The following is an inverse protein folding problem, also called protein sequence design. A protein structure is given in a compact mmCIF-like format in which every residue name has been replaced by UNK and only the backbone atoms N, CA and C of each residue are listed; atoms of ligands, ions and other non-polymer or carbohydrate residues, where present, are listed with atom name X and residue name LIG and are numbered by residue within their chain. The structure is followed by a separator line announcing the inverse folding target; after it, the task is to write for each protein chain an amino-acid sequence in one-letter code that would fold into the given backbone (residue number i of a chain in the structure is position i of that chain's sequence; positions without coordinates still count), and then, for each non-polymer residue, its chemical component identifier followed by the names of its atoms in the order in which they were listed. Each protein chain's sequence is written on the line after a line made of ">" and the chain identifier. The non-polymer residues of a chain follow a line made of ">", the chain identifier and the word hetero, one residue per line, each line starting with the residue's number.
data_IF_600355493909
#
_entry.id   IF_600355493909
#
_cell.length_a   1.000
_cell.length_b   1.000
_cell.length_c   1.000
_cell.angle_alpha   90.00
_cell.angle_beta   90.00
_cell.angle_gamma   90.00
#
_symmetry.space_group_name_H-M   'P 1'
#
loop_
_entity.id
_entity.type
_entity.pdbx_description
1 polymer ?
#
# COMPACT_ATOMS: atom_id res chain seq x y z
N UNK A 1 -0.07 -1.99 -11.97
CA UNK A 1 1.04 -2.59 -11.05
C UNK A 1 1.68 -3.21 -11.35
N UNK A 2 3.06 -3.68 -11.39
CA UNK A 2 4.12 -4.61 -11.34
C UNK A 2 4.81 -5.00 -10.42
N UNK A 3 5.09 -6.40 -9.89
CA UNK A 3 6.20 -6.85 -8.76
C UNK A 3 5.12 -6.27 -7.27
N UNK A 4 4.54 -7.27 -6.90
CA UNK A 4 3.78 -7.06 -5.52
C UNK A 4 4.50 -8.02 -4.30
N UNK A 5 5.20 -7.83 -3.96
CA UNK A 5 5.73 -8.47 -2.74
C UNK A 5 5.49 -8.36 -1.62
N UNK A 6 5.37 -9.80 -0.72
CA UNK A 6 4.91 -9.52 0.54
C UNK A 6 6.01 -10.30 1.06
N UNK A 7 6.33 -9.82 2.50
CA UNK A 7 7.09 -10.73 3.37
C UNK A 7 6.50 -10.65 4.93
N UNK A 8 5.99 -11.89 5.02
CA UNK A 8 5.34 -11.63 6.65
C UNK A 8 6.37 -12.10 8.16
N UNK A 9 6.60 -11.21 9.11
CA UNK A 9 7.34 -11.70 9.87
C UNK A 9 7.05 -12.75 11.01
N UNK A 10 7.12 -13.56 11.22
CA UNK A 10 7.02 -14.54 12.16
C UNK A 10 8.28 -14.52 13.24
N UNK A 11 8.36 -13.42 14.03
CA UNK A 11 8.81 -13.10 15.20
C UNK A 11 10.48 -12.88 14.75
N UNK A 12 10.55 -11.64 15.53
CA UNK A 12 12.11 -10.91 15.34
C UNK A 12 12.96 -11.28 15.40
N UNK A 13 13.61 -11.40 14.07
CA UNK A 13 15.17 -10.91 13.86
C UNK A 13 15.19 -9.58 12.79
N UNK A 14 16.35 -8.70 12.89
CA UNK A 14 16.72 -7.48 12.30
C UNK A 14 16.74 -8.19 11.09
N UNK A 15 16.22 -7.84 10.00
CA UNK A 15 16.79 -8.05 8.54
C UNK A 15 17.70 -7.02 8.22
N UNK A 16 18.82 -7.23 7.67
CA UNK A 16 19.55 -6.84 6.79
C UNK A 16 19.20 -6.77 5.50
N UNK A 17 19.41 -5.66 5.07
CA UNK A 17 19.22 -5.74 3.44
C UNK A 17 19.99 -6.20 2.61
N UNK A 18 19.40 -6.92 1.93
CA UNK A 18 20.27 -7.59 1.19
C UNK A 18 20.24 -6.51 -0.67
N UNK A 19 21.49 -6.21 -0.91
CA UNK A 19 21.41 -5.39 -2.24
C UNK A 19 20.49 -6.68 -3.14
N UNK A 20 19.58 -5.74 -3.95
CA UNK A 20 18.78 -6.61 -4.72
C UNK A 20 18.86 -6.64 -5.95
N UNK A 21 19.60 -7.67 -6.39
CA UNK A 21 19.69 -8.29 -7.75
C UNK A 21 18.49 -8.06 -8.24
N UNK A 22 17.82 -7.08 -8.62
CA UNK A 22 16.27 -7.34 -8.85
C UNK A 22 15.93 -8.06 -10.04
N UNK A 23 14.86 -8.78 -9.87
CA UNK A 23 14.53 -9.95 -10.75
C UNK A 23 13.99 -9.28 -11.73
N UNK A 24 13.35 -10.30 -12.75
CA UNK A 24 12.42 -9.97 -13.54
C UNK A 24 11.14 -9.62 -12.93
N UNK A 25 10.23 -8.72 -13.62
CA UNK A 25 8.75 -8.09 -13.20
C UNK A 25 8.47 -9.25 -13.03
N UNK A 26 7.16 -9.29 -11.75
CA UNK A 26 6.48 -10.69 -11.33
C UNK A 26 7.08 -11.94 -10.90
N UNK A 27 8.47 -12.02 -10.36
CA UNK A 27 8.96 -12.98 -10.67
C UNK A 27 10.03 -12.98 -9.40
N UNK A 28 9.75 -13.95 -8.48
CA UNK A 28 11.10 -14.08 -7.35
C UNK A 28 12.69 -14.51 -7.64
N UNK A 29 13.52 -14.20 -7.05
CA UNK A 29 15.00 -14.87 -7.10
C UNK A 29 14.82 -15.51 -6.29
N UNK A 30 15.74 -16.69 -6.41
CA UNK A 30 15.98 -17.45 -5.55
C UNK A 30 15.82 -17.39 -3.69
N UNK A 31 16.62 -16.17 -3.47
CA UNK A 31 17.16 -15.31 -2.42
C UNK A 31 15.69 -14.65 -1.89
N UNK A 32 15.26 -14.04 -2.54
CA UNK A 32 13.38 -14.14 -1.93
C UNK A 32 12.57 -14.62 -1.92
N UNK A 33 13.15 -16.14 -2.61
CA UNK A 33 12.12 -17.21 -2.24
C UNK A 33 12.62 -17.81 -0.98
N UNK A 34 13.84 -17.65 -0.79
CA UNK A 34 14.38 -18.49 0.94
C UNK A 34 14.15 -17.80 2.03
N UNK A 35 13.90 -16.11 1.51
CA UNK A 35 13.89 -15.63 2.79
C UNK A 35 12.56 -15.13 2.86
N UNK A 36 11.25 -16.07 2.21
CA UNK A 36 9.54 -15.84 2.57
C UNK A 36 9.10 -14.80 1.61
N UNK A 37 9.51 -14.19 0.58
CA UNK A 37 8.53 -13.23 -0.08
C UNK A 37 7.78 -14.24 -1.01
N UNK A 38 6.58 -13.61 -0.84
CA UNK A 38 5.26 -14.27 -1.85
C UNK A 38 5.12 -12.96 -2.87
N UNK A 39 4.69 -13.76 -3.94
CA UNK A 39 3.84 -12.68 -5.01
C UNK A 39 2.69 -12.82 -4.93
N UNK A 40 2.23 -11.10 -4.50
CA UNK A 40 0.45 -11.27 -4.73
C UNK A 40 -0.03 -10.59 -5.76
N UNK A 41 0.70 -11.01 -6.91
CA UNK A 41 0.31 -10.48 -8.54
C UNK A 41 1.62 -11.33 -9.21
N UNK A 42 0.82 -12.39 -9.95
CA UNK A 42 1.80 -13.15 -11.01
C UNK A 42 2.41 -12.65 -12.26
N UNK A 43 1.63 -11.53 -12.62
CA UNK A 43 1.64 -10.54 -13.78
C UNK A 43 0.88 -11.52 -14.76
N UNK A 44 -0.16 -12.43 -15.20
CA UNK A 44 -1.00 -13.11 -15.72
C UNK A 44 -2.22 -13.47 -15.29
N UNK A 45 -2.34 -13.49 -14.13
CA UNK A 45 -3.57 -13.84 -13.33
C UNK A 45 -4.25 -12.63 -12.05
N UNK A 46 -5.54 -12.70 -12.34
CA UNK A 46 -6.20 -11.95 -10.79
C UNK A 46 -6.26 -13.30 -9.40
N UNK A 47 -5.88 -14.21 -9.73
CA UNK A 47 -5.77 -15.28 -8.30
C UNK A 47 -4.87 -14.98 -7.53
N UNK A 48 -6.22 -15.02 -6.15
CA UNK A 48 -5.75 -14.56 -4.73
C UNK A 48 -6.49 -13.00 -4.35
N UNK A 49 -6.67 -12.47 -5.50
CA UNK A 49 -7.69 -11.17 -5.23
C UNK A 49 -9.16 -11.25 -5.24
N UNK A 50 -10.12 -10.80 -5.00
CA UNK A 50 -11.22 -10.69 -5.13
C UNK A 50 -11.72 -8.96 -4.61
N UNK A 51 -13.59 -8.85 -5.31
CA UNK A 51 -13.76 -7.32 -4.73
C UNK A 51 -14.10 -7.17 -3.46
N UNK A 52 -13.66 -6.12 -2.60
CA UNK A 52 -14.15 -6.12 -1.31
C UNK A 52 -16.03 -6.56 -1.03
N UNK A 53 -16.09 -7.79 -0.38
CA UNK A 53 -17.26 -8.50 -0.05
C UNK A 53 -18.04 -8.94 -0.85
N UNK A 54 -17.18 -9.36 -2.45
CA UNK A 54 -17.83 -9.63 -3.63
C UNK A 54 -17.08 -11.14 -3.85
N UNK A 55 -17.47 -12.20 -4.33
CA UNK A 55 -16.39 -13.47 -5.19
C UNK A 55 -16.08 -12.22 -6.40
N UNK A 56 -14.82 -12.86 -6.52
CA UNK A 56 -14.27 -12.41 -8.12
C UNK A 56 -14.16 -11.10 -8.26
N UNK A 57 -13.29 -10.65 -8.98
CA UNK A 57 -12.99 -9.46 -9.74
C UNK A 57 -13.51 -8.80 -10.25
N UNK A 58 -14.25 -7.42 -10.48
CA UNK A 58 -14.84 -6.52 -11.47
C UNK A 58 -14.33 -6.11 -12.78
N UNK A 59 -14.43 -6.51 -14.05
CA UNK A 59 -14.05 -6.10 -15.10
C UNK A 59 -13.25 -4.55 -15.29
N UNK A 60 -13.29 -3.64 -14.40
CA UNK A 60 -12.72 -2.82 -14.24
C UNK A 60 -11.14 -2.84 -14.06
N UNK A 61 -10.67 -3.80 -13.29
CA UNK A 61 -9.41 -4.61 -13.02
C UNK A 61 -9.15 -5.53 -14.26
N UNK A 62 -8.23 -5.31 -15.03
CA UNK A 62 -7.48 -6.36 -15.56
C UNK A 62 -6.03 -6.51 -15.31
N UNK A 63 -5.62 -7.98 -15.71
CA UNK A 63 -4.32 -8.00 -16.52
C UNK A 63 -3.75 -7.44 -17.68
N UNK A 64 -3.13 -6.40 -17.89
CA UNK A 64 -2.85 -5.67 -19.53
C UNK A 64 -1.11 -5.65 -18.88
N UNK A 65 -0.21 -5.68 -20.17
CA UNK A 65 0.78 -5.93 -20.12
C UNK A 65 1.69 -6.39 -19.20
N UNK A 66 1.63 -6.97 -18.43
CA UNK A 66 1.89 -8.53 -17.38
C UNK A 66 1.92 -6.86 -15.74
N UNK A 67 0.69 -6.22 -15.96
CA UNK A 67 0.40 -5.78 -14.89
C UNK A 67 -0.61 -5.53 -14.44
N UNK A 68 -1.34 -5.30 -13.29
CA UNK A 68 -2.47 -5.15 -12.34
C UNK A 68 -2.75 -4.05 -12.96
N UNK A 69 -4.02 -3.67 -13.62
CA UNK A 69 -4.55 -2.27 -14.35
C UNK A 69 -6.02 -1.97 -13.73
N UNK A 70 -5.80 -1.14 -13.43
CA UNK A 70 -6.99 -0.50 -13.09
C UNK A 70 -7.82 0.60 -14.41
N UNK A 71 -8.44 -0.40 -15.25
CA UNK A 71 -9.00 0.48 -16.73
C UNK A 71 -9.96 0.65 -16.91
N UNK A 72 -10.94 0.54 -15.73
CA UNK A 72 -12.28 1.60 -15.73
C UNK A 72 -12.64 1.23 -14.41
N UNK A 73 -12.33 2.88 -13.31
CA UNK A 73 -12.69 3.05 -12.14
C UNK A 73 -13.77 3.06 -11.84
N UNK A 74 -14.95 3.36 -12.47
CA UNK A 74 -16.14 2.93 -12.24
C UNK A 74 -17.03 1.31 -12.21
N UNK A 75 -16.40 0.68 -12.60
CA UNK A 75 -16.70 -0.48 -12.64
C UNK A 75 -15.13 -1.81 -12.04
N UNK A 76 -14.36 -0.84 -11.42
CA UNK A 76 -13.70 -1.39 -10.60
C UNK A 76 -13.88 -1.67 -9.10
N UNK A 77 -14.09 -1.21 -8.35
CA UNK A 77 -14.12 -1.06 -6.88
C UNK A 77 -12.95 -1.66 -6.13
N UNK A 78 -12.48 -1.95 -4.88
CA UNK A 78 -11.95 -2.01 -4.53
C UNK A 78 -11.40 -3.72 -4.30
N UNK A 79 -10.54 -4.33 -4.44
CA UNK A 79 -9.94 -5.06 -4.79
C UNK A 79 -9.09 -5.73 -3.48
N UNK A 80 -9.44 -6.93 -2.96
CA UNK A 80 -8.57 -7.40 -1.56
C UNK A 80 -8.04 -8.64 -1.50
N UNK A 81 -6.86 -8.78 -1.26
CA UNK A 81 -6.23 -10.24 -1.37
C UNK A 81 -7.13 -11.35 -0.26
N UNK A 82 -7.20 -12.58 -0.80
CA UNK A 82 -7.19 -13.85 -0.10
C UNK A 82 -6.97 -13.93 1.25
N UNK A 83 -5.64 -13.75 1.28
CA UNK A 83 -4.43 -13.96 2.55
C UNK A 83 -4.58 -12.87 3.24
N UNK A 84 -4.62 -12.65 4.80
CA UNK A 84 -4.28 -11.87 5.90
C UNK A 84 -2.90 -11.75 6.26
N UNK A 85 -2.90 -10.74 6.27
CA UNK A 85 -1.37 -10.31 7.08
C UNK A 85 -1.16 -9.43 8.27
N UNK A 86 -0.48 -9.99 9.19
CA UNK A 86 -0.31 -9.04 10.17
C UNK A 86 0.83 -7.82 9.91
N UNK A 87 2.19 -8.74 10.78
CA UNK A 87 3.54 -7.87 10.74
C UNK A 87 3.72 -8.49 9.15
N UNK A 88 4.31 -7.23 8.10
CA UNK A 88 4.56 -7.93 6.94
C UNK A 88 5.71 -6.28 6.56
N UNK A 89 6.64 -7.05 5.39
CA UNK A 89 6.62 -5.66 4.38
C UNK A 89 6.38 -5.89 3.03
N UNK A 90 5.64 -5.05 2.38
CA UNK A 90 4.89 -4.97 1.08
C UNK A 90 6.40 -4.06 0.25
N UNK A 91 6.81 -4.48 -1.01
CA UNK A 91 7.09 -3.90 -2.05
C UNK A 91 6.29 -3.89 -3.20
N UNK A 92 6.13 -2.67 -4.19
CA UNK A 92 5.46 -2.49 -4.97
C UNK A 92 5.43 -1.54 -5.99
N UNK A 93 6.09 -1.74 -7.34
CA UNK A 93 6.03 -0.82 -8.25
C UNK A 93 4.27 -0.90 -8.91
N UNK A 94 4.20 0.68 -9.09
CA UNK A 94 3.49 1.40 -9.83
C UNK A 94 3.46 2.70 -10.53
N UNK A 95 2.52 2.64 -11.06
CA UNK A 95 2.58 3.91 -12.32
C UNK A 95 0.88 4.45 -12.23
N UNK A 96 0.82 6.01 -11.99
CA UNK A 96 -0.69 6.36 -12.31
C UNK A 96 -0.76 7.35 -13.17
N UNK A 97 -1.91 6.88 -13.89
CA UNK A 97 -2.20 7.58 -15.08
C UNK A 97 -2.59 9.52 -14.23
N UNK A 98 -2.71 10.48 -15.37
CA UNK A 98 -2.74 11.71 -15.00
C UNK A 98 -3.95 12.16 -14.09
N UNK A 99 -4.31 12.75 -13.24
CA UNK A 99 -5.41 12.92 -12.49
C UNK A 99 -5.35 11.56 -11.84
N UNK A 100 -4.63 10.60 -11.57
CA UNK A 100 -5.30 9.59 -11.24
C UNK A 100 -5.18 9.17 -9.65
N UNK A 101 -6.24 8.49 -8.92
CA UNK A 101 -6.27 8.45 -7.11
C UNK A 101 -6.07 7.12 -7.32
N UNK A 102 -6.24 6.37 -6.15
CA UNK A 102 -6.15 5.42 -5.83
C UNK A 102 -5.31 5.31 -4.28
N UNK A 103 -5.40 3.81 -4.27
CA UNK A 103 -4.51 3.39 -2.36
C UNK A 103 -4.05 2.38 -2.35
N UNK A 104 -3.54 2.02 -1.03
CA UNK A 104 -3.14 0.87 -0.82
C UNK A 104 -3.62 0.67 0.91
N UNK A 105 -4.29 0.13 1.10
CA UNK A 105 -4.91 -0.86 2.74
C UNK A 105 -4.70 -1.47 3.12
N UNK A 106 -4.07 -1.84 4.49
CA UNK A 106 -3.86 -2.88 5.25
C UNK A 106 -4.18 -2.89 6.05
N UNK A 107 -4.64 -4.54 6.63
CA UNK A 107 -5.22 -4.88 7.71
C UNK A 107 -6.72 -4.66 7.39
N UNK A 108 -7.50 -4.37 6.35
CA UNK A 108 -8.54 -4.89 5.84
C UNK A 108 -9.37 -5.61 6.79
N UNK A 109 -10.66 -5.68 7.00
CA UNK A 109 -11.56 -7.03 7.37
C UNK A 109 -12.64 -6.31 6.75
N UNK A 110 -13.71 -7.32 6.15
CA UNK A 110 -14.61 -7.08 5.44
C UNK A 110 -15.93 -6.74 6.73
N UNK A 111 -15.51 -6.27 7.90
CA UNK A 111 -16.69 -5.64 9.04
C UNK A 111 -17.20 -4.88 8.68
N UNK A 112 -16.95 -3.70 7.44
CA UNK A 112 -16.54 -2.17 7.70
C UNK A 112 -17.23 -1.98 6.25
N UNK A 113 -17.69 -0.61 6.11
CA UNK A 113 -18.60 -0.50 4.78
C UNK A 113 -17.86 -0.29 3.80
N UNK A 114 -16.71 -0.32 3.53
CA UNK A 114 -15.72 0.30 2.93
C UNK A 114 -14.17 -0.40 3.37
N UNK A 115 -13.33 -0.83 2.26
CA UNK A 115 -11.73 -0.87 3.03
C UNK A 115 -11.16 -0.18 3.83
N UNK A 116 -11.45 0.93 3.22
CA UNK A 116 -11.09 2.30 4.46
C UNK A 116 -11.62 2.53 5.29
N UNK A 117 -12.64 1.43 5.90
CA UNK A 117 -13.48 2.27 7.28
C UNK A 117 -12.58 0.93 8.16
N UNK A 118 -11.97 0.25 7.87
CA UNK A 118 -10.60 -0.87 8.83
C UNK A 118 -9.57 -0.50 8.87
N UNK A 119 -9.30 -0.57 7.33
CA UNK A 119 -7.68 -0.70 7.02
C UNK A 119 -7.45 1.20 6.63
N UNK A 120 -6.13 1.36 7.15
CA UNK A 120 -5.37 2.53 7.28
C UNK A 120 -4.72 2.22 5.74
N UNK A 121 -5.42 3.88 5.00
CA UNK A 121 -4.83 3.80 3.46
C UNK A 121 -3.48 4.51 3.17
N UNK A 122 -2.45 4.03 2.56
CA UNK A 122 -1.51 5.02 2.10
C UNK A 122 -1.93 4.90 0.59
N UNK A 123 -2.04 6.36 0.53
CA UNK A 123 -2.21 7.65 -0.48
C UNK A 123 -1.33 7.25 -1.73
N UNK A 124 -2.02 6.77 -3.20
CA UNK A 124 -1.41 6.65 -4.58
C UNK A 124 -2.07 7.84 -5.15
N UNK A 125 -1.45 8.39 -5.90
CA UNK A 125 -2.16 9.72 -6.44
C UNK A 125 -1.18 10.08 -7.73
N UNK A 126 -2.11 11.06 -8.36
CA UNK A 126 -0.81 11.85 -9.52
C UNK A 126 -0.73 13.30 -8.42
N UNK A 127 0.22 13.52 -7.87
CA UNK A 127 0.49 14.89 -7.16
C UNK A 127 0.35 15.65 -7.67
N UNK A 128 0.43 16.33 -9.29
CA UNK A 128 0.99 17.46 -9.89
C UNK A 128 -0.95 17.93 -10.42
N UNK A 129 -1.81 16.86 -10.61
CA UNK A 129 -2.98 16.72 -11.32
C UNK A 129 -4.32 16.04 -9.98
N UNK A 130 -4.08 15.55 -9.48
CA UNK A 130 -5.39 14.91 -8.60
C UNK A 130 -5.60 15.96 -7.60
N UNK A 131 -6.70 16.11 -7.48
CA UNK A 131 -7.66 17.05 -6.46
C UNK A 131 -7.50 16.88 -5.14
N UNK A 132 -6.96 16.04 -5.04
CA UNK A 132 -6.89 15.47 -3.22
C UNK A 132 -5.93 15.75 -2.56
N UNK A 133 -5.90 17.18 -1.32
CA UNK A 133 -4.84 17.10 -0.83
C UNK A 133 -4.12 16.22 -0.05
N UNK A 134 -4.10 15.16 0.03
CA UNK A 134 -3.61 13.63 0.79
C UNK A 134 -2.74 13.25 -0.41
N UNK A 135 -1.49 13.46 -0.65
CA UNK A 135 -0.15 13.14 -1.50
C UNK A 135 0.32 11.68 -1.41
N UNK A 136 0.86 11.27 -2.36
CA UNK A 136 1.11 10.13 -2.79
C UNK A 136 2.19 9.40 -1.97
N UNK A 137 2.20 8.32 -0.71
CA UNK A 137 2.63 7.43 0.19
C UNK A 137 2.41 8.07 1.37
N UNK A 138 1.66 9.22 1.93
CA UNK A 138 1.37 9.62 2.70
C UNK A 138 -0.03 8.31 3.62
N UNK A 139 0.20 8.44 4.79
CA UNK A 139 -0.87 7.46 5.71
C UNK A 139 -1.72 8.69 5.54
N UNK A 140 -3.07 8.48 5.14
CA UNK A 140 -4.24 8.94 4.30
C UNK A 140 -4.75 10.00 5.81
N UNK A 141 -4.76 11.44 5.56
CA UNK A 141 -5.46 11.96 6.89
C UNK A 141 -4.64 12.07 8.09
N UNK A 142 -3.72 10.98 8.46
CA UNK A 142 -2.50 10.53 9.92
C UNK A 142 -1.34 11.26 9.53
N UNK A 143 -0.76 10.62 8.37
CA UNK A 143 0.87 11.50 8.52
C UNK A 143 1.06 11.94 7.07
N UNK A 144 1.95 12.70 7.00
CA UNK A 144 2.74 13.20 6.00
C UNK A 144 3.93 13.32 6.22
N UNK A 145 4.73 12.93 5.10
CA UNK A 145 6.30 13.35 5.11
C UNK A 145 7.07 14.82 5.95
N UNK A 146 7.71 14.66 6.44
CA UNK A 146 8.46 15.85 6.82
C UNK A 146 8.95 16.71 5.93
N UNK A 147 9.03 18.12 6.12
CA UNK A 147 8.86 19.51 5.39
C UNK A 147 9.97 19.13 4.63
N UNK A 148 10.25 19.34 3.26
CA UNK A 148 12.11 19.63 2.32
C UNK A 148 12.58 20.73 3.51
N UNK A 149 13.74 20.83 3.60
CA UNK A 149 14.18 22.25 4.26
C UNK A 149 14.47 23.55 3.06
N UNK A 150 14.64 22.69 1.45
CA UNK A 150 14.71 23.73 0.89
C UNK A 150 13.89 24.35 0.23
N UNK A 151 12.14 23.78 0.47
CA UNK A 151 11.29 24.48 0.17
C UNK A 151 10.04 24.52 0.65
N UNK A 152 10.39 24.06 1.82
CA UNK A 152 9.31 23.74 3.10
C UNK A 152 7.89 23.63 2.36
N UNK A 153 8.28 22.72 1.84
CA UNK A 153 6.79 21.84 1.73
C UNK A 153 7.21 20.29 1.92
N UNK A 154 5.81 19.06 2.72
CA UNK A 154 6.30 18.07 2.11
C UNK A 154 7.07 17.68 1.50
N UNK A 155 7.93 16.50 1.60
CA UNK A 155 9.23 16.11 0.79
C UNK A 155 8.39 15.21 -0.31
N UNK A 156 8.27 15.18 -1.32
CA UNK A 156 7.93 14.62 -2.43
C UNK A 156 9.04 13.86 -3.33
N UNK A 157 8.88 12.62 -3.11
CA UNK A 157 9.96 11.46 -3.92
C UNK A 157 9.68 11.18 -4.75
N UNK A 158 8.17 11.20 -5.26
CA UNK A 158 6.97 10.73 -6.75
C UNK A 158 7.83 10.94 -7.73
N UNK A 159 7.93 10.07 -8.70
CA UNK A 159 8.27 10.40 -10.09
C UNK A 159 6.75 10.63 -10.75
N UNK A 160 6.47 11.79 -11.71
CA UNK A 160 5.35 12.03 -12.64
C UNK A 160 4.75 11.35 -12.96
N UNK A 161 3.31 11.41 -13.07
CA UNK A 161 2.62 10.72 -13.96
C UNK A 161 2.75 9.72 -15.14
N UNK A 162 2.91 8.32 -15.53
CA UNK A 162 3.78 7.78 -16.53
C UNK A 162 4.28 7.36 -16.27
N UNK A 163 5.40 7.63 -14.94
CA UNK A 163 6.84 6.78 -14.85
C UNK A 163 6.33 5.97 -13.47
N UNK A 164 7.11 4.82 -13.41
CA UNK A 164 7.15 3.76 -12.64
C UNK A 164 8.00 4.15 -11.37
N UNK A 165 7.01 4.31 -10.00
CA UNK A 165 7.47 4.40 -8.79
C UNK A 165 7.60 2.99 -7.88
N UNK A 166 8.74 3.22 -6.76
CA UNK A 166 8.95 2.02 -6.00
C UNK A 166 8.24 2.81 -4.70
N UNK A 167 7.13 1.71 -3.99
CA UNK A 167 7.10 1.78 -3.02
C UNK A 167 7.23 0.94 -1.82
N UNK A 168 8.31 1.02 -0.95
CA UNK A 168 8.27 0.35 0.47
C UNK A 168 7.68 0.07 1.83
N UNK A 169 6.73 -0.17 2.44
CA UNK A 169 5.85 -0.18 3.06
C UNK A 169 6.36 -1.57 4.64
N UNK A 170 6.56 -1.16 5.42
CA UNK A 170 6.93 -1.97 6.65
C UNK A 170 5.58 -1.95 7.35
N UNK A 171 5.20 -2.77 7.76
CA UNK A 171 4.07 -2.93 9.18
C UNK A 171 4.71 -3.95 10.26
N UNK A 172 4.44 -2.94 11.08
CA UNK A 172 4.86 -3.89 12.73
C UNK A 172 4.36 -3.68 13.55
N UNK A 173 4.10 -4.44 14.71
CA UNK A 173 3.31 -3.39 16.18
C UNK A 173 5.01 -2.66 16.62
N UNK A 174 6.42 -2.93 16.49
CA UNK A 174 7.26 -2.35 16.37
C UNK A 174 7.34 -0.98 15.96
N UNK A 175 6.80 -0.74 14.84
CA UNK A 175 6.96 0.73 13.77
C UNK A 175 6.53 0.32 12.48
N UNK A 176 6.10 1.67 11.87
CA UNK A 176 5.45 1.46 10.54
C UNK A 176 7.06 2.04 9.76
N UNK A 177 7.14 2.03 8.93
CA UNK A 177 7.57 2.79 7.62
C UNK A 177 7.05 3.00 5.90
N UNK A 178 7.04 4.25 5.48
CA UNK A 178 6.84 4.31 4.03
C UNK A 178 8.03 4.92 3.56
N UNK A 179 8.48 3.75 2.56
CA UNK A 179 9.47 4.67 1.28
C UNK A 179 8.99 5.01 -0.06
N UNK A 180 9.17 5.90 -0.41
CA UNK A 180 8.98 6.07 -1.79
C UNK A 180 9.95 6.50 -2.48
N UNK A 181 10.28 6.05 -3.59
CA UNK A 181 11.74 5.48 -4.40
C UNK A 181 13.12 5.44 -3.52
N UNK A 182 12.97 4.77 -2.32
CA UNK A 182 14.30 4.73 -1.59
C UNK A 182 14.61 5.88 -0.66
N UNK A 183 13.65 6.60 -0.42
CA UNK A 183 13.37 7.92 0.64
C UNK A 183 12.84 7.65 1.49
N UNK A 184 12.77 7.66 2.51
CA UNK A 184 11.66 7.92 4.14
C UNK A 184 10.95 8.87 3.78
N UNK A 185 9.66 8.70 4.18
CA UNK A 185 8.51 9.47 4.46
C UNK A 185 8.24 9.34 5.25
N UNK A 186 7.45 8.24 6.07
CA UNK A 186 6.13 8.69 7.03
C UNK A 186 6.86 7.37 8.29
N UNK A 187 7.12 7.53 8.95
CA UNK A 187 7.03 6.36 10.75
C UNK A 187 6.12 6.54 11.88
N UNK A 188 5.51 5.72 12.36
CA UNK A 188 4.07 6.05 12.91
C UNK A 188 4.22 4.33 13.57
N UNK A 189 3.51 4.47 14.68
CA UNK A 189 3.57 2.52 15.75
C UNK A 189 2.05 3.15 15.66
N UNK A 190 1.14 2.07 14.89
CA UNK A 190 -0.10 1.83 14.96
C UNK A 190 -0.47 1.61 16.91
N UNK A 191 -1.52 2.11 17.19
CA UNK A 191 -1.68 2.53 18.73
C UNK A 191 -1.25 2.73 19.62
N UNK A 192 -0.25 3.83 19.16
CA UNK A 192 0.54 4.86 20.01
C UNK A 192 -0.70 5.89 20.65
N UNK A 193 -0.14 6.56 21.63
CA UNK A 193 -1.11 7.66 21.91
C UNK A 193 -1.08 8.66 21.19
N UNK A 194 -0.06 8.92 20.52
CA UNK A 194 -0.08 10.04 18.90
C UNK A 194 -0.59 9.39 17.92
N UNK A 195 -0.74 8.17 17.42
CA UNK A 195 -1.56 7.69 16.66
C UNK A 195 -3.25 7.87 16.46
N UNK A 196 -3.49 7.62 17.82
CA UNK A 196 -4.76 6.90 18.36
C UNK A 196 -5.58 8.47 18.61
N UNK A 197 -4.53 9.69 18.79
CA UNK A 197 -4.98 11.38 19.21
C UNK A 197 -5.09 11.88 17.46
N UNK A 198 -4.14 10.89 16.44
CA UNK A 198 -4.20 11.64 15.00
C UNK A 198 -5.71 10.95 14.58
N UNK A 199 -5.83 9.62 14.75
CA UNK A 199 -7.20 9.16 14.31
C UNK A 199 -8.49 9.95 14.75
N UNK A 200 -8.38 10.09 16.14
CA UNK A 200 -9.59 10.76 16.51
C UNK A 200 -9.78 12.06 16.30
N UNK A 201 -9.32 13.03 15.63
CA UNK A 201 -8.70 14.24 15.13
C UNK A 201 -9.09 14.32 13.57
N UNK A 202 -9.32 12.81 12.64
CA UNK A 202 -9.77 13.05 11.82
C UNK A 202 -11.12 12.38 11.06
N UNK A 203 -11.57 12.08 10.08
CA UNK A 203 -12.34 11.74 9.48
C UNK A 203 -12.19 10.25 10.27
N UNK A 204 -12.05 9.45 10.57
CA UNK A 204 -11.53 7.93 10.97
C UNK A 204 -12.23 7.96 12.68
N UNK A 205 -12.07 8.94 13.37
CA UNK A 205 -12.43 9.04 14.62
C UNK A 205 -13.80 8.55 14.94
N UNK A 206 -14.94 8.55 14.58
CA UNK A 206 -16.17 7.55 14.12
C UNK A 206 -16.42 6.62 13.65
N UNK A 207 -15.66 6.26 13.26
CA UNK A 207 -15.61 4.75 13.12
C UNK A 207 -14.59 3.85 13.56
N UNK A 208 -15.14 3.21 14.34
CA UNK A 208 -14.77 2.09 15.85
C UNK A 208 -14.11 1.04 15.54
N UNK A 209 -14.13 0.45 14.29
CA UNK A 209 -13.04 -0.70 13.46
C UNK A 209 -11.94 0.15 12.72
N UNK A 210 -11.63 1.46 12.30
CA UNK A 210 -10.77 2.01 12.09
C UNK A 210 -9.16 1.51 12.73
N UNK A 211 -8.05 0.71 11.90
CA UNK A 211 -7.09 0.81 12.39
C UNK A 211 -7.22 -0.04 13.97
N UNK A 212 -8.05 -1.09 13.94
CA UNK A 212 -8.05 -1.90 15.53
C UNK A 212 -7.63 -3.66 15.11
N UNK A 213 -7.84 -3.57 13.50
CA UNK A 213 -7.35 -5.18 13.24
C UNK A 213 -5.72 -5.29 13.37
N UNK A 214 -5.35 -6.54 14.10
CA UNK A 214 -3.61 -6.35 14.10
C UNK A 214 -3.17 -7.47 12.78
N UNK A 215 -4.05 -7.84 12.39
CA UNK A 215 -4.32 -8.71 10.37
C UNK A 215 -5.44 -8.27 9.74
N UNK A 216 -4.94 -8.25 8.71
CA UNK A 216 -6.01 -8.55 7.40
C UNK A 216 -5.88 -8.46 6.42
N UNK A 217 -6.53 -8.19 4.94
CA UNK A 217 -6.03 -8.56 3.86
C UNK A 217 -5.08 -6.62 3.35
N UNK A 218 -4.70 -6.64 2.11
CA UNK A 218 -4.59 -5.98 1.41
C UNK A 218 -5.61 -5.43 0.60
N UNK A 219 -5.78 -4.24 0.37
CA UNK A 219 -6.51 -3.74 -0.79
C UNK A 219 -5.98 -2.54 -1.76
N UNK A 220 -6.72 -2.64 -2.90
CA UNK A 220 -5.99 -1.37 -3.92
C UNK A 220 -7.62 -0.89 -4.24
#
# INVERSE_FOLDING_TARGET
>A
MKRLLILTFISSTLTFAIPAVRAADNTLTDAEKAAGWKLLFDGKTLDGWHNFKKPGVKPGWQVKDDTLACVDPHNAGDIVTEGNYGAFELQIDFKMGPGANSGIMYHVTEEGGAAWATGPEIQLEDNAKAADPQKCGWLYALYKPADDKATGKPLDATKPAGEWNHLRVVISPKGCLHEMNGVKYVEYVIGSDEFNQRVAASKFGKMPKFAKADSGSIAL
#
